data_IF_886245214807
#
_entry.id   IF_886245214807
#
_cell.length_a   1.000
_cell.length_b   1.000
_cell.length_c   1.000
_cell.angle_alpha   90.00
_cell.angle_beta   90.00
_cell.angle_gamma   90.00
#
_symmetry.space_group_name_H-M   'P 1'
#
loop_
_entity.id
_entity.type
_entity.pdbx_description
1 polymer ?
#
# COMPACT_ATOMS: atom_id res chain seq x y z
N UNK A 1 -23.44 -85.19 -20.87
CA UNK A 1 -22.87 -83.96 -21.35
C UNK A 1 -23.65 -83.03 -20.34
N UNK A 2 -22.97 -82.24 -19.48
CA UNK A 2 -23.34 -81.58 -18.03
C UNK A 2 -22.66 -80.91 -17.93
N UNK A 3 -21.31 -80.49 -18.59
CA UNK A 3 -20.51 -80.03 -17.92
C UNK A 3 -19.56 -78.19 -18.72
N UNK A 4 -20.72 -77.88 -19.82
CA UNK A 4 -20.56 -76.72 -20.46
C UNK A 4 -21.00 -75.35 -19.86
N UNK A 5 -22.15 -75.71 -19.00
CA UNK A 5 -22.66 -74.30 -18.46
C UNK A 5 -22.55 -73.93 -17.36
N UNK A 6 -22.16 -74.94 -16.88
CA UNK A 6 -20.94 -74.28 -14.86
C UNK A 6 -19.45 -73.41 -15.05
N UNK A 7 -18.84 -74.04 -16.27
CA UNK A 7 -17.62 -73.00 -16.96
C UNK A 7 -17.75 -71.71 -17.44
N UNK A 8 -18.98 -71.36 -18.21
CA UNK A 8 -19.51 -70.31 -18.54
C UNK A 8 -19.64 -69.18 -17.42
N UNK A 9 -20.89 -69.77 -16.57
CA UNK A 9 -21.65 -69.24 -15.84
C UNK A 9 -20.37 -68.39 -14.16
N UNK A 10 -19.33 -68.99 -14.41
CA UNK A 10 -18.29 -69.34 -13.38
C UNK A 10 -17.64 -68.25 -13.99
N UNK A 11 -17.28 -67.94 -15.20
CA UNK A 11 -16.06 -66.52 -16.28
C UNK A 11 -17.29 -65.40 -16.49
N UNK A 12 -18.15 -65.68 -16.26
CA UNK A 12 -19.24 -64.88 -16.47
C UNK A 12 -18.95 -63.85 -14.61
N UNK A 13 -19.51 -64.70 -14.18
CA UNK A 13 -19.30 -64.62 -12.81
C UNK A 13 -17.97 -63.32 -12.20
N UNK A 14 -16.78 -63.97 -12.57
CA UNK A 14 -15.51 -63.45 -12.71
C UNK A 14 -15.20 -61.95 -13.37
N UNK A 15 -15.91 -62.43 -14.56
CA UNK A 15 -16.20 -60.94 -15.31
C UNK A 15 -16.36 -59.77 -14.61
N UNK A 16 -17.74 -59.67 -14.27
CA UNK A 16 -18.87 -58.80 -13.85
C UNK A 16 -18.08 -58.96 -12.00
N UNK A 17 -17.37 -59.39 -11.62
CA UNK A 17 -16.67 -59.05 -10.38
C UNK A 17 -15.54 -58.29 -10.80
N UNK A 18 -14.78 -58.50 -11.55
CA UNK A 18 -13.63 -57.47 -11.72
C UNK A 18 -14.64 -55.75 -12.41
N UNK A 19 -14.74 -55.70 -13.28
CA UNK A 19 -15.65 -54.80 -13.65
C UNK A 19 -16.58 -53.83 -12.20
N UNK A 20 -16.60 -54.82 -11.55
CA UNK A 20 -17.22 -54.25 -9.75
C UNK A 20 -16.09 -53.59 -9.35
N UNK A 21 -14.81 -54.44 -9.35
CA UNK A 21 -13.82 -53.92 -8.88
C UNK A 21 -12.91 -52.26 -8.90
N UNK A 22 -12.92 -53.03 -10.79
CA UNK A 22 -12.64 -51.76 -11.18
C UNK A 22 -13.37 -50.50 -11.43
N UNK A 23 -14.81 -50.14 -11.47
CA UNK A 23 -15.14 -49.25 -11.43
C UNK A 23 -15.47 -48.89 -9.66
N UNK A 24 -15.37 -49.68 -8.75
CA UNK A 24 -14.73 -48.86 -7.14
C UNK A 24 -13.98 -48.23 -7.13
N UNK A 25 -12.87 -48.67 -7.87
CA UNK A 25 -11.31 -48.01 -7.71
C UNK A 25 -11.54 -46.48 -8.14
N UNK A 26 -11.73 -46.88 -9.65
CA UNK A 26 -12.46 -45.66 -10.03
C UNK A 26 -12.45 -44.16 -9.35
N UNK A 27 -13.63 -44.68 -8.91
CA UNK A 27 -14.84 -43.77 -8.33
C UNK A 27 -14.00 -43.43 -6.83
N UNK A 28 -13.03 -44.18 -6.08
CA UNK A 28 -12.29 -43.94 -4.86
C UNK A 28 -11.00 -43.58 -5.99
N UNK A 29 -10.68 -43.24 -6.47
CA UNK A 29 -9.80 -42.41 -7.51
C UNK A 29 -10.04 -40.94 -7.98
N UNK A 30 -11.47 -40.68 -8.60
CA UNK A 30 -12.30 -39.70 -8.74
C UNK A 30 -12.66 -38.64 -7.59
N UNK A 31 -12.08 -39.21 -6.11
CA UNK A 31 -12.95 -38.89 -4.68
C UNK A 31 -11.56 -38.38 -4.02
N UNK A 32 -10.37 -39.25 -4.35
CA UNK A 32 -8.78 -38.75 -3.92
C UNK A 32 -8.44 -37.06 -4.62
N UNK A 33 -8.68 -37.13 -5.86
CA UNK A 33 -8.49 -36.08 -6.96
C UNK A 33 -9.28 -34.69 -7.04
N UNK A 34 -10.65 -34.99 -6.40
CA UNK A 34 -11.59 -33.95 -6.02
C UNK A 34 -11.15 -33.79 -4.82
N UNK A 35 -10.50 -34.05 -3.95
CA UNK A 35 -10.31 -33.62 -2.66
C UNK A 35 -9.08 -32.93 -2.56
N UNK A 36 -8.42 -33.25 -3.54
CA UNK A 36 -6.89 -32.56 -3.40
C UNK A 36 -7.57 -31.40 -4.46
N UNK A 37 -8.19 -31.85 -5.69
CA UNK A 37 -8.41 -29.94 -5.99
C UNK A 37 -8.56 -28.92 -5.47
N UNK A 38 -10.05 -29.39 -4.07
CA UNK A 38 -10.61 -28.38 -3.37
C UNK A 38 -9.26 -27.86 -2.30
N UNK A 39 -8.65 -28.85 -1.64
CA UNK A 39 -7.84 -28.54 -0.85
C UNK A 39 -6.84 -27.37 -1.50
N UNK A 40 -6.19 -27.47 -2.66
CA UNK A 40 -5.35 -26.62 -3.27
C UNK A 40 -6.04 -25.85 -3.96
N UNK A 41 -7.31 -25.47 -4.16
CA UNK A 41 -8.14 -24.25 -4.15
C UNK A 41 -7.94 -23.23 -3.03
N UNK A 42 -8.04 -23.98 -1.80
CA UNK A 42 -8.36 -23.42 -0.65
C UNK A 42 -7.27 -23.02 -0.17
N UNK A 43 -5.95 -23.75 -0.85
CA UNK A 43 -4.42 -22.98 -0.47
C UNK A 43 -4.12 -21.96 -1.26
N UNK A 44 -4.90 -21.97 -2.39
CA UNK A 44 -4.21 -20.55 -3.20
C UNK A 44 -5.02 -19.90 -2.92
N UNK A 45 -5.89 -19.70 -2.34
CA UNK A 45 -6.96 -18.81 -1.60
C UNK A 45 -6.55 -18.10 -0.71
N UNK A 46 -6.09 -19.31 0.52
CA UNK A 46 -5.40 -18.46 1.50
C UNK A 46 -3.89 -17.54 1.44
N UNK A 47 -3.38 -18.34 0.34
CA UNK A 47 -2.02 -17.71 0.46
C UNK A 47 -2.01 -15.88 -0.85
N UNK A 48 -3.37 -16.12 -1.49
CA UNK A 48 -3.27 -14.68 -2.15
C UNK A 48 -4.36 -13.31 -0.97
N UNK A 49 -4.74 -14.24 -0.13
CA UNK A 49 -5.29 -13.94 0.89
C UNK A 49 -3.92 -12.80 1.69
N UNK A 50 -3.44 -13.98 2.46
CA UNK A 50 -2.23 -13.61 2.62
C UNK A 50 -1.32 -12.50 2.40
N UNK A 51 -0.69 -12.85 1.04
CA UNK A 51 0.12 -11.96 0.07
C UNK A 51 -0.81 -10.70 0.06
N UNK A 52 -2.14 -10.49 -0.01
CA UNK A 52 -2.89 -9.33 -0.37
C UNK A 52 -2.69 -8.60 1.72
N UNK A 53 -2.88 -9.19 2.68
CA UNK A 53 -2.20 -9.17 3.90
C UNK A 53 -1.21 -8.19 3.96
N UNK A 54 0.15 -9.19 3.68
CA UNK A 54 1.42 -8.69 3.85
C UNK A 54 1.36 -6.99 3.21
N UNK A 55 1.06 -7.17 1.87
CA UNK A 55 1.47 -6.17 1.00
C UNK A 55 0.68 -4.60 1.63
N UNK A 56 -0.75 -4.58 2.44
CA UNK A 56 -0.85 -3.54 2.85
C UNK A 56 -0.43 -3.23 3.81
N UNK A 57 0.25 -4.48 4.73
CA UNK A 57 1.39 -4.04 5.88
C UNK A 57 2.11 -3.33 5.64
N UNK A 58 3.23 -3.53 4.15
CA UNK A 58 4.05 -3.04 3.76
C UNK A 58 4.20 -1.98 3.25
N UNK A 59 3.17 -1.08 2.47
CA UNK A 59 2.53 -0.36 1.99
C UNK A 59 2.25 0.99 3.43
N UNK A 60 1.75 0.04 4.73
CA UNK A 60 1.56 0.93 5.74
C UNK A 60 3.29 1.60 6.48
N UNK A 61 3.33 0.61 6.36
CA UNK A 61 4.70 1.07 7.10
C UNK A 61 5.84 1.57 6.26
N UNK A 62 5.60 1.81 5.00
CA UNK A 62 6.46 2.35 4.13
C UNK A 62 6.40 3.71 4.24
N UNK A 63 4.86 3.97 4.04
CA UNK A 63 3.96 5.45 4.15
C UNK A 63 4.17 5.92 5.69
N UNK A 64 4.21 5.15 7.10
CA UNK A 64 4.54 5.45 7.95
C UNK A 64 6.42 6.54 8.14
N UNK A 65 7.07 5.28 7.55
CA UNK A 65 8.13 6.01 7.51
C UNK A 65 8.59 7.12 6.82
N UNK A 66 8.20 7.54 5.44
CA UNK A 66 8.12 8.46 4.81
C UNK A 66 7.42 9.87 5.17
N UNK A 67 6.53 9.76 5.84
CA UNK A 67 5.83 10.76 6.98
C UNK A 67 6.96 10.68 8.11
N UNK A 68 7.04 9.92 8.44
CA UNK A 68 8.41 10.55 9.92
C UNK A 68 9.64 11.06 8.91
N UNK A 69 10.24 10.82 8.11
CA UNK A 69 10.95 11.39 7.61
C UNK A 69 10.67 12.82 6.56
N UNK A 70 9.73 13.00 6.35
CA UNK A 70 9.14 14.36 5.86
C UNK A 70 8.88 15.25 7.72
N UNK A 71 8.14 14.92 8.37
CA UNK A 71 8.09 15.52 9.42
C UNK A 71 10.01 16.00 9.77
N UNK A 72 10.81 15.23 9.78
CA UNK A 72 12.10 15.75 10.03
C UNK A 72 12.63 17.15 8.74
N UNK A 73 11.84 16.86 7.81
CA UNK A 73 12.31 17.61 7.02
C UNK A 73 11.75 18.79 7.19
N UNK A 74 10.43 19.22 7.50
CA UNK A 74 9.85 19.97 7.70
C UNK A 74 10.28 20.60 8.87
N UNK A 75 10.60 20.16 9.91
CA UNK A 75 11.37 20.47 11.00
C UNK A 75 12.73 21.32 11.13
N UNK A 76 13.47 20.54 9.88
CA UNK A 76 15.01 21.33 9.45
C UNK A 76 14.68 22.59 8.86
N UNK A 77 13.81 22.80 8.30
CA UNK A 77 12.88 24.21 7.53
C UNK A 77 12.65 25.00 8.91
N UNK A 78 11.70 24.74 9.89
CA UNK A 78 11.58 25.35 11.00
C UNK A 78 12.58 25.52 11.62
N UNK A 79 13.64 24.93 11.64
CA UNK A 79 14.79 24.85 12.75
C UNK A 79 15.72 26.44 11.89
N UNK A 80 15.85 26.36 10.53
CA UNK A 80 16.56 27.30 10.04
C UNK A 80 15.79 28.60 9.49
N UNK A 81 14.49 28.63 9.44
CA UNK A 81 13.55 30.08 9.98
C UNK A 81 13.85 30.50 11.32
N UNK A 82 13.76 29.51 12.60
CA UNK A 82 13.94 30.04 13.57
C UNK A 82 15.32 30.70 14.19
N UNK A 83 16.81 30.37 13.08
CA UNK A 83 17.69 30.85 13.51
C UNK A 83 18.02 32.28 12.86
N UNK A 84 17.24 32.65 12.01
CA UNK A 84 16.87 34.44 11.38
C UNK A 84 16.18 34.96 12.54
N UNK A 85 17.40 35.55 13.07
CA UNK A 85 16.83 36.68 14.23
C UNK A 85 16.05 37.82 13.77
N UNK A 86 16.18 38.69 12.87
CA UNK A 86 15.64 39.84 12.31
C UNK A 86 15.23 39.59 11.13
N UNK A 87 15.06 38.16 10.40
CA UNK A 87 14.17 38.28 8.92
C UNK A 87 13.24 38.96 8.44
N UNK A 88 12.68 39.04 7.44
CA UNK A 88 11.38 39.74 6.72
C UNK A 88 10.67 38.38 6.74
N UNK A 89 9.32 38.62 6.15
CA UNK A 89 8.67 37.58 5.67
C UNK A 89 9.00 37.13 4.26
N UNK A 90 9.53 38.46 3.45
CA UNK A 90 10.26 37.53 2.00
C UNK A 90 11.77 36.54 1.94
N UNK A 91 12.42 37.00 3.54
CA UNK A 91 13.89 36.28 3.54
C UNK A 91 12.85 34.89 4.04
N UNK A 92 11.71 34.52 4.67
CA UNK A 92 11.59 32.93 5.30
C UNK A 92 10.85 32.49 4.29
N UNK A 93 10.42 32.93 3.33
CA UNK A 93 10.23 32.67 1.77
C UNK A 93 11.38 31.95 0.78
N UNK A 94 12.33 32.96 0.95
CA UNK A 94 13.40 32.87 0.30
C UNK A 94 14.21 31.40 1.10
N UNK A 95 14.52 31.30 2.38
CA UNK A 95 14.59 29.86 2.75
C UNK A 95 14.02 28.81 2.63
N UNK A 96 13.05 28.84 3.18
CA UNK A 96 11.84 27.94 2.21
C UNK A 96 12.33 27.31 1.04
N UNK A 97 12.44 28.34 0.06
CA UNK A 97 12.67 28.03 -1.40
C UNK A 97 14.05 27.54 -1.79
N UNK A 98 14.77 27.96 -0.63
CA UNK A 98 16.89 27.39 -1.00
C UNK A 98 17.00 26.14 -0.01
N UNK A 99 16.23 26.34 0.65
CA UNK A 99 16.60 24.73 1.86
C UNK A 99 15.16 23.75 1.01
N UNK A 100 14.28 23.91 0.12
CA UNK A 100 13.57 23.09 -0.58
C UNK A 100 14.21 22.24 -1.48
N UNK A 101 14.08 20.94 -1.79
CA UNK A 101 14.30 20.46 -2.75
C UNK A 101 13.64 20.48 -4.13
N UNK A 102 14.21 21.03 -5.49
CA UNK A 102 14.23 21.12 -6.86
C UNK A 102 13.42 20.80 -7.17
N UNK A 103 13.09 19.05 -6.48
CA UNK A 103 11.92 18.27 -7.38
C UNK A 103 10.41 18.80 -7.29
N UNK A 104 9.82 18.52 -8.36
CA UNK A 104 8.64 18.77 -8.69
C UNK A 104 7.10 17.65 -8.15
N UNK A 105 8.12 17.42 -6.92
CA UNK A 105 7.09 16.02 -5.86
C UNK A 105 6.60 16.49 -4.86
N UNK A 106 7.04 17.23 -4.46
CA UNK A 106 6.20 17.73 -2.98
C UNK A 106 5.93 19.14 -3.12
N UNK A 107 4.37 19.41 -2.33
CA UNK A 107 4.24 20.80 -2.23
C UNK A 107 4.27 20.99 -0.90
N UNK A 108 4.16 22.89 -1.32
CA UNK A 108 4.68 23.10 -0.01
C UNK A 108 3.76 24.61 -0.37
N UNK A 109 2.46 24.61 1.58
CA UNK A 109 2.25 25.58 1.22
C UNK A 109 2.62 26.60 2.97
N UNK A 110 2.54 27.88 2.49
CA UNK A 110 3.47 28.71 3.65
C UNK A 110 2.08 29.07 3.36
N UNK A 111 1.18 30.21 5.24
CA UNK A 111 0.07 30.68 5.20
C UNK A 111 0.99 31.73 6.11
N UNK A 112 -0.18 32.58 6.50
CA UNK A 112 0.08 33.68 7.82
C UNK A 112 -1.49 33.80 8.11
N UNK A 113 -1.38 33.71 9.53
CA UNK A 113 -2.83 33.35 9.70
C UNK A 113 -3.35 32.35 9.05
N UNK A 114 -4.82 32.82 8.09
CA UNK A 114 -5.51 31.99 7.74
C UNK A 114 -5.39 32.25 5.90
N UNK A 115 -3.96 33.13 5.51
CA UNK A 115 -3.89 33.57 4.14
C UNK A 115 -2.92 32.85 3.96
N UNK A 116 -3.02 32.35 2.35
CA UNK A 116 -1.63 31.51 1.83
C UNK A 116 -0.96 33.03 1.42
N UNK A 117 0.36 32.58 2.18
CA UNK A 117 1.38 33.53 1.60
C UNK A 117 1.83 33.12 -0.08
N UNK A 118 2.44 31.54 0.35
CA UNK A 118 3.53 31.23 -0.73
C UNK A 118 2.74 29.57 -1.23
N UNK A 119 2.77 28.90 -2.64
CA UNK A 119 2.61 27.45 -2.52
C UNK A 119 3.37 27.57 -3.94
N UNK A 120 4.37 26.45 -3.51
CA UNK A 120 5.21 25.79 -4.83
C UNK A 120 5.19 24.14 -4.88
N UNK A 121 4.89 24.42 -6.25
CA UNK A 121 4.70 22.88 -6.95
C UNK A 121 3.59 22.56 -7.26
N UNK A 122 2.54 23.63 -6.68
CA UNK A 122 1.25 23.36 -7.60
C UNK A 122 0.74 23.67 -8.85
N UNK A 123 -0.15 22.91 -9.30
CA UNK A 123 -0.61 23.29 -10.75
C UNK A 123 -1.75 24.97 -10.20
N UNK A 124 -1.13 26.22 -10.76
CA UNK A 124 -2.23 26.93 -11.38
C UNK A 124 -1.77 27.72 -9.97
N UNK A 125 -0.55 27.92 -9.41
CA UNK A 125 0.11 28.54 -8.13
C UNK A 125 -1.00 29.87 -7.12
N UNK A 126 -0.97 31.17 -8.65
CA UNK A 126 -1.63 32.21 -8.82
C UNK A 126 -3.12 31.75 -8.15
N UNK A 127 -3.48 30.98 -8.20
CA UNK A 127 -5.00 31.13 -7.99
C UNK A 127 -5.63 30.85 -6.40
N UNK A 128 -4.07 30.26 -5.79
CA UNK A 128 -4.26 30.01 -4.15
C UNK A 128 -3.91 30.91 -3.51
N UNK A 129 -2.64 31.44 -4.29
CA UNK A 129 -1.47 33.12 -3.35
C UNK A 129 -2.79 33.99 -2.67
N UNK A 130 -2.79 34.05 -1.39
CA UNK A 130 -3.49 35.30 -1.33
C UNK A 130 -5.00 34.48 -0.80
N UNK A 131 -5.75 33.29 -1.07
CA UNK A 131 -7.09 32.94 -0.54
C UNK A 131 -6.73 32.10 0.77
N UNK A 132 -7.41 31.43 1.40
CA UNK A 132 -7.61 31.22 2.89
C UNK A 132 -7.05 29.84 2.80
N UNK A 133 -6.50 29.34 4.01
CA UNK A 133 -6.09 27.83 3.69
C UNK A 133 -6.71 27.06 3.79
N UNK A 134 -8.13 26.89 4.07
CA UNK A 134 -9.46 25.91 3.89
C UNK A 134 -10.08 25.68 2.56
N UNK A 135 -9.40 26.70 1.58
CA UNK A 135 -9.50 26.71 -0.14
C UNK A 135 -8.80 25.93 -0.80
N UNK A 136 -7.97 25.83 -0.31
CA UNK A 136 -6.43 24.77 -0.72
C UNK A 136 -7.01 23.67 -0.06
N UNK A 137 -6.87 23.07 1.28
CA UNK A 137 -7.32 22.13 1.69
C UNK A 137 -9.06 21.43 2.03
N UNK A 138 -9.34 21.97 0.70
CA UNK A 138 -10.84 22.03 0.90
C UNK A 138 -11.97 20.00 0.72
N UNK A 139 -11.29 19.48 1.18
CA UNK A 139 -11.55 17.75 1.84
C UNK A 139 -11.77 18.05 2.96
N UNK A 140 -12.39 16.93 3.56
CA UNK A 140 -12.92 16.73 4.77
C UNK A 140 -11.58 16.02 5.76
N UNK A 141 -10.99 15.41 5.04
CA UNK A 141 -9.76 15.03 5.48
C UNK A 141 -8.25 15.93 5.69
N UNK A 142 -8.38 16.91 4.67
CA UNK A 142 -7.23 17.89 4.64
C UNK A 142 -7.56 18.83 5.76
N UNK A 143 -8.80 19.15 5.96
CA UNK A 143 -9.50 20.40 6.70
C UNK A 143 -9.16 19.81 8.42
N UNK A 144 -9.52 18.39 8.46
CA UNK A 144 -8.83 17.55 9.71
C UNK A 144 -7.34 17.81 10.07
N UNK A 145 -7.06 17.81 9.12
CA UNK A 145 -5.32 17.77 8.81
C UNK A 145 -4.99 19.26 9.26
N UNK A 146 -5.35 20.33 8.77
CA UNK A 146 -5.12 21.59 9.32
C UNK A 146 -5.45 22.06 10.74
N UNK A 147 -6.74 21.49 11.13
CA UNK A 147 -6.84 21.22 12.63
C UNK A 147 -6.31 20.74 13.56
N UNK A 148 -5.58 19.69 13.29
CA UNK A 148 -4.89 19.03 14.19
C UNK A 148 -3.61 19.67 14.44
N UNK A 149 -3.25 20.57 13.25
CA UNK A 149 -1.30 21.60 13.47
C UNK A 149 -1.34 21.37 14.80
N UNK A 150 -0.71 21.95 15.22
CA UNK A 150 -0.20 22.57 16.59
C UNK A 150 1.01 23.55 16.44
N UNK A 151 1.27 24.29 17.70
CA UNK A 151 2.50 25.28 17.56
C UNK A 151 3.82 24.71 18.16
N UNK A 152 4.77 24.77 16.97
CA UNK A 152 6.34 24.30 17.33
C UNK A 152 6.13 23.11 17.25
N UNK A 153 5.36 22.35 16.26
CA UNK A 153 5.16 20.47 16.83
C UNK A 153 4.97 20.61 15.25
N UNK A 154 5.72 19.70 14.60
CA UNK A 154 4.97 18.79 13.50
C UNK A 154 4.64 17.60 13.95
N UNK A 155 3.59 18.02 12.77
CA UNK A 155 2.43 16.66 13.14
C UNK A 155 2.18 16.48 11.64
N UNK A 156 1.86 14.95 11.39
CA UNK A 156 1.48 14.38 9.82
C UNK A 156 0.30 14.18 9.72
N UNK A 157 -0.28 13.33 8.63
CA UNK A 157 -1.58 12.79 8.39
C UNK A 157 -1.32 12.17 6.67
N UNK A 158 -2.14 10.86 6.70
CA UNK A 158 -2.80 10.77 5.12
C UNK A 158 -3.93 11.41 4.70
N UNK A 159 -3.71 12.16 4.08
CA UNK A 159 -5.64 13.26 3.49
C UNK A 159 -5.68 12.74 2.15
N UNK A 160 -6.70 12.87 1.60
CA UNK A 160 -7.40 12.86 0.46
C UNK A 160 -7.83 14.14 -0.45
N UNK A 161 -6.64 14.85 -1.33
CA UNK A 161 -7.28 15.67 -2.24
C UNK A 161 -7.19 15.35 -3.44
N UNK A 162 -8.09 15.75 -4.41
CA UNK A 162 -8.31 15.72 -5.76
C UNK A 162 -8.30 14.29 -6.29
N UNK A 163 -9.02 13.43 -5.53
CA UNK A 163 -9.37 12.11 -5.59
C UNK A 163 -7.98 11.06 -5.82
N UNK A 164 -6.62 11.73 -5.20
CA UNK A 164 -5.17 10.96 -4.67
C UNK A 164 -5.03 11.57 -3.29
N UNK A 165 -3.96 10.69 -2.79
CA UNK A 165 -3.59 10.30 -1.11
C UNK A 165 -2.56 11.16 -1.20
N UNK A 166 -2.44 11.83 -0.55
CA UNK A 166 -0.71 12.67 -0.17
C UNK A 166 -0.46 12.19 1.42
N UNK A 167 0.58 12.19 1.69
CA UNK A 167 1.19 12.00 3.04
C UNK A 167 0.93 14.09 3.01
N UNK A 168 0.98 14.31 3.90
CA UNK A 168 0.31 15.64 4.30
C UNK A 168 1.29 16.06 5.85
N UNK A 169 2.54 16.52 6.14
CA UNK A 169 3.42 17.18 7.21
C UNK A 169 3.22 18.62 7.48
N UNK A 170 2.86 19.04 9.14
CA UNK A 170 2.74 20.37 8.83
C UNK A 170 2.96 20.61 10.49
N UNK A 171 3.24 21.99 10.69
CA UNK A 171 3.36 22.97 11.28
C UNK A 171 2.97 24.45 11.87
N UNK A 172 2.85 24.66 12.85
CA UNK A 172 2.38 26.03 12.90
C UNK A 172 3.47 26.66 13.82
N UNK A 173 3.82 27.46 13.74
CA UNK A 173 5.31 28.33 14.22
C UNK A 173 5.22 29.83 14.45
N UNK A 174 5.33 30.13 15.43
CA UNK A 174 5.54 31.84 15.38
C UNK A 174 6.88 32.95 15.07
N UNK A 175 6.44 33.63 14.31
CA UNK A 175 8.04 34.40 14.14
C UNK A 175 7.38 36.32 14.14
N UNK A 176 8.43 36.86 14.68
CA UNK A 176 7.88 37.81 15.01
C UNK A 176 6.73 38.11 15.28
N UNK A 177 5.94 37.51 16.41
CA UNK A 177 4.84 37.72 16.92
C UNK A 177 3.82 37.64 16.20
N UNK A 178 4.09 37.07 15.11
CA UNK A 178 3.37 36.66 13.90
C UNK A 178 2.79 34.92 13.95
N UNK A 179 1.72 34.45 13.23
CA UNK A 179 1.65 32.99 13.48
C UNK A 179 1.20 32.74 12.19
N UNK A 180 2.47 31.91 11.23
CA UNK A 180 3.14 30.84 10.56
C UNK A 180 2.33 29.87 10.42
N UNK A 181 1.65 29.19 9.34
CA UNK A 181 1.37 27.45 8.69
C UNK A 181 2.06 27.25 7.92
N UNK A 182 3.13 26.33 8.06
CA UNK A 182 3.82 25.46 7.07
C UNK A 182 3.36 23.79 7.06
N UNK A 183 3.08 23.54 5.85
CA UNK A 183 2.80 22.65 5.46
C UNK A 183 3.25 21.93 4.06
N UNK A 184 3.97 20.66 3.97
CA UNK A 184 4.36 19.62 3.19
C UNK A 184 3.84 18.92 2.43
N UNK A 185 2.92 18.36 1.57
CA UNK A 185 2.75 17.76 0.77
C UNK A 185 3.01 16.33 -0.14
N UNK A 186 3.28 14.93 -0.25
CA UNK A 186 3.66 14.29 -0.54
C UNK A 186 2.75 13.10 -1.46
N UNK A 187 2.76 13.25 -2.89
CA UNK A 187 1.41 11.91 -3.30
C UNK A 187 2.21 10.99 -3.27
N UNK A 188 1.45 9.88 -2.64
CA UNK A 188 1.52 8.75 -2.56
C UNK A 188 2.10 7.82 -3.32
N UNK A 189 1.58 8.13 -4.73
CA UNK A 189 2.20 7.26 -5.94
C UNK A 189 3.43 7.75 -6.26
N UNK A 190 4.44 9.41 -5.61
CA UNK A 190 5.66 9.49 -5.61
C UNK A 190 6.20 8.07 -5.16
N UNK A 191 5.95 8.20 -3.43
CA UNK A 191 6.38 7.73 -2.78
C UNK A 191 6.34 5.88 -2.76
N UNK A 192 5.06 5.23 -3.62
CA UNK A 192 5.33 3.83 -3.84
C UNK A 192 5.66 3.65 -5.39
N UNK A 193 6.28 4.21 -6.72
CA UNK A 193 6.64 4.12 -7.57
C UNK A 193 7.97 4.97 -7.62
N UNK A 194 8.48 4.45 -5.70
CA UNK A 194 10.22 4.44 -6.10
C UNK A 194 10.12 3.02 -6.35
N UNK A 195 11.90 2.49 -7.18
CA UNK A 195 12.14 1.66 -8.07
C UNK A 195 12.18 0.40 -6.60
N UNK A 196 13.05 0.90 -5.60
CA UNK A 196 13.30 -0.34 -4.82
C UNK A 196 11.57 -0.26 -3.34
N UNK A 197 10.81 -0.11 -3.91
CA UNK A 197 9.37 -0.47 -3.14
C UNK A 197 8.95 -1.26 -4.48
N UNK A 198 9.13 -0.63 -5.58
CA UNK A 198 8.43 -1.88 -7.20
C UNK A 198 9.12 -3.55 -6.63
N UNK A 199 10.41 -2.93 -6.76
CA UNK A 199 11.31 -4.24 -6.93
C UNK A 199 11.03 -5.14 -5.69
N UNK A 200 10.81 -4.92 -4.35
CA UNK A 200 10.33 -5.33 -3.21
C UNK A 200 8.97 -6.07 -3.10
N UNK A 201 8.19 -5.39 -4.17
CA UNK A 201 6.64 -5.83 -4.32
C UNK A 201 6.86 -6.85 -5.44
N UNK A 202 7.32 -6.72 -6.12
CA UNK A 202 7.51 -7.73 -6.76
C UNK A 202 8.06 -9.18 -6.53
N UNK A 203 9.17 -8.72 -6.16
CA UNK A 203 9.73 -9.79 -5.02
C UNK A 203 8.75 -11.08 -4.79
N UNK A 204 8.37 -9.88 -3.31
CA UNK A 204 6.96 -10.53 -2.56
C UNK A 204 5.76 -11.20 -3.35
N UNK A 205 5.48 -10.72 -4.60
CA UNK A 205 4.34 -11.92 -5.45
C UNK A 205 5.19 -13.00 -6.11
N UNK A 206 6.43 -12.91 -6.33
CA UNK A 206 6.88 -13.99 -6.83
C UNK A 206 7.62 -15.56 -6.06
N UNK A 207 7.63 -14.79 -4.43
CA UNK A 207 7.80 -15.67 -3.58
C UNK A 207 6.60 -16.47 -2.57
N UNK A 208 5.76 -15.57 -3.23
CA UNK A 208 4.05 -16.50 -3.06
C UNK A 208 3.66 -17.57 -4.32
N UNK A 209 4.21 -16.77 -5.54
CA UNK A 209 4.06 -18.07 -6.51
C UNK A 209 4.94 -19.37 -6.20
N UNK A 210 6.33 -18.94 -5.82
CA UNK A 210 6.79 -20.33 -5.72
C UNK A 210 6.78 -21.00 -4.69
N UNK A 211 6.05 -20.59 -3.61
CA UNK A 211 5.79 -21.58 -2.45
C UNK A 211 4.79 -21.99 -3.23
N UNK A 212 3.77 -21.31 -3.74
CA UNK A 212 2.57 -22.30 -4.17
C UNK A 212 2.53 -23.00 -5.37
N UNK A 213 3.68 -22.92 -5.59
CA UNK A 213 4.24 -24.00 -6.92
C UNK A 213 4.35 -25.31 -6.32
N UNK A 214 5.35 -24.91 -5.14
CA UNK A 214 6.40 -25.98 -3.98
C UNK A 214 5.01 -26.58 -3.58
N UNK A 215 4.08 -25.98 -3.33
CA UNK A 215 3.10 -26.85 -2.54
C UNK A 215 2.12 -27.71 -3.33
N UNK A 216 2.21 -27.23 -4.23
CA UNK A 216 1.42 -28.12 -5.22
C UNK A 216 2.18 -29.83 -5.82
N UNK A 217 3.48 -29.17 -5.72
CA UNK A 217 4.61 -30.79 -6.39
C UNK A 217 4.69 -30.92 -5.21
N UNK A 218 4.51 -30.70 -3.59
CA UNK A 218 4.44 -31.79 -2.95
C UNK A 218 2.86 -32.05 -2.51
N UNK A 219 1.84 -31.88 -2.73
CA UNK A 219 0.42 -32.52 -3.07
C UNK A 219 0.23 -33.62 -4.08
N UNK A 220 1.00 -33.33 -5.26
CA UNK A 220 0.64 -34.10 -6.15
C UNK A 220 1.62 -35.12 -6.01
N UNK A 221 3.04 -35.05 -5.25
CA UNK A 221 4.60 -36.01 -4.71
C UNK A 221 3.56 -36.89 -3.85
N UNK A 222 3.14 -36.51 -2.59
CA UNK A 222 1.62 -37.48 -1.59
C UNK A 222 1.41 -38.25 -2.15
N UNK A 223 0.63 -38.07 -3.54
CA UNK A 223 -0.06 -39.22 -4.30
C UNK A 223 0.60 -39.74 -5.23
N UNK A 224 1.51 -40.00 -5.72
CA UNK A 224 1.99 -41.09 -6.24
C UNK A 224 2.78 -42.23 -5.17
N UNK A 225 2.86 -41.61 -4.05
CA UNK A 225 3.55 -42.25 -3.36
C UNK A 225 2.25 -43.95 -2.58
#
# INVERSE_FOLDING_TARGET
MINGGWILKKKELRQTAEWQNKKTDIRKLEKKFRNILILTLVVMAAMTAMGHYLMKRYTTTIMNVYATQQDNYVQLVLDQINLQENGTEESIISDIIETLDSGNTHYWTLSKEENILFVKNVMETDKYQGTSLDAFYDTSSADEFVKSLRLNHVTHELIKMDGSRYVASGVIFSYNDTQYTLCLLTDETVILDNNEFLSTRISMYIYVIIIMVLMLLVAMGAEMM
#
